data_IF_615041976460
#
_entry.id   IF_615041976460
#
_cell.length_a   1.000
_cell.length_b   1.000
_cell.length_c   1.000
_cell.angle_alpha   90.00
_cell.angle_beta   90.00
_cell.angle_gamma   90.00
#
_symmetry.space_group_name_H-M   'P 1'
#
loop_
_entity.id
_entity.type
_entity.pdbx_description
1 polymer ?
#
# COMPACT_ATOMS: atom_id res chain seq x y z
N UNK A 1 0.75 -22.23 -10.76
CA UNK A 1 0.08 -22.57 -9.37
C UNK A 1 0.91 -22.02 -7.78
N UNK A 2 -0.03 -21.66 -6.90
CA UNK A 2 0.60 -21.07 -5.85
C UNK A 2 2.31 -21.25 -5.18
N UNK A 3 3.04 -22.49 -5.65
CA UNK A 3 3.86 -22.76 -6.03
C UNK A 3 4.58 -22.04 -6.36
N UNK A 4 4.64 -22.06 -7.50
CA UNK A 4 5.31 -20.72 -8.47
C UNK A 4 4.98 -19.45 -8.46
N UNK A 5 4.39 -19.43 -8.06
CA UNK A 5 3.49 -17.73 -7.70
C UNK A 5 4.63 -17.46 -6.18
N UNK A 6 4.74 -17.92 -5.09
CA UNK A 6 5.62 -17.92 -4.47
C UNK A 6 7.30 -17.65 -4.56
N UNK A 7 7.24 -18.40 -6.04
CA UNK A 7 9.01 -17.90 -6.35
C UNK A 7 9.40 -16.71 -7.61
N UNK A 8 8.22 -16.14 -7.27
CA UNK A 8 7.83 -15.19 -8.33
C UNK A 8 9.18 -14.03 -8.07
N UNK A 9 9.50 -13.20 -9.15
CA UNK A 9 10.16 -12.09 -9.17
C UNK A 9 9.98 -11.00 -9.66
N UNK A 10 9.89 -9.83 -8.99
CA UNK A 10 8.87 -8.80 -9.24
C UNK A 10 10.26 -7.81 -9.24
N UNK A 11 10.58 -7.63 -10.56
CA UNK A 11 12.06 -6.54 -10.69
C UNK A 11 13.04 -7.01 -10.36
N UNK A 12 13.67 -7.91 -9.60
CA UNK A 12 14.31 -8.56 -8.96
C UNK A 12 14.68 -7.67 -7.51
N UNK A 13 13.51 -7.60 -7.04
CA UNK A 13 13.82 -6.55 -5.88
C UNK A 13 13.65 -7.22 -5.02
N UNK A 14 14.21 -7.79 -3.84
CA UNK A 14 13.84 -8.44 -2.35
C UNK A 14 12.31 -7.76 -1.44
N UNK A 15 11.79 -8.75 -1.20
CA UNK A 15 10.73 -7.93 -0.54
C UNK A 15 9.79 -7.40 -0.88
N UNK A 16 9.76 -6.96 -2.28
CA UNK A 16 9.06 -6.67 -2.92
C UNK A 16 7.58 -6.37 -2.51
N UNK A 17 7.12 -8.27 -2.54
CA UNK A 17 5.26 -8.58 -2.23
C UNK A 17 5.36 -9.30 -1.37
N UNK A 18 4.60 -9.87 -0.52
CA UNK A 18 4.54 -11.08 0.32
C UNK A 18 2.80 -11.02 0.05
N UNK A 19 2.90 -12.77 0.23
CA UNK A 19 1.50 -13.31 0.18
C UNK A 19 0.84 -13.47 2.20
N UNK A 20 -0.66 -13.37 2.18
CA UNK A 20 -0.58 -12.87 3.50
C UNK A 20 -0.06 -14.26 4.38
N UNK A 21 0.03 -15.45 4.03
CA UNK A 21 0.10 -17.03 4.46
C UNK A 21 1.90 -16.70 4.36
N UNK A 22 2.78 -15.89 3.91
CA UNK A 22 3.95 -15.94 4.76
C UNK A 22 4.51 -15.37 5.57
N UNK A 23 3.89 -15.62 6.73
CA UNK A 23 4.60 -14.84 7.87
C UNK A 23 5.59 -15.40 8.61
N UNK A 24 6.40 -16.05 8.11
CA UNK A 24 8.13 -15.92 8.38
C UNK A 24 9.04 -14.78 7.59
N UNK A 25 8.38 -14.93 6.45
CA UNK A 25 9.25 -13.58 5.41
C UNK A 25 8.73 -11.64 5.86
N UNK A 26 7.49 -12.19 5.99
CA UNK A 26 7.28 -10.92 6.51
C UNK A 26 7.35 -10.47 8.29
N UNK A 27 7.94 -11.64 8.76
CA UNK A 27 8.63 -10.86 10.40
C UNK A 27 9.97 -11.04 9.64
N UNK A 28 10.87 -11.59 9.22
CA UNK A 28 11.65 -11.50 9.08
C UNK A 28 11.68 -9.94 8.43
N UNK A 29 11.31 -9.41 7.64
CA UNK A 29 11.19 -8.21 7.52
C UNK A 29 10.84 -6.80 7.99
N UNK A 30 9.98 -7.23 9.04
CA UNK A 30 9.51 -6.51 10.62
C UNK A 30 10.96 -6.41 11.66
N UNK A 31 11.60 -7.71 11.44
CA UNK A 31 12.79 -7.59 12.35
C UNK A 31 13.84 -6.54 11.52
N UNK A 32 13.68 -6.54 10.53
CA UNK A 32 15.38 -5.95 9.90
C UNK A 32 14.62 -4.20 9.88
N UNK A 33 13.49 -3.94 9.54
CA UNK A 33 12.79 -2.74 9.70
C UNK A 33 12.86 -1.85 11.13
N UNK A 34 12.81 -2.66 12.07
CA UNK A 34 13.22 -2.64 13.40
C UNK A 34 14.20 -2.16 14.05
N UNK A 35 14.94 -3.15 13.25
CA UNK A 35 17.05 -2.62 13.80
C UNK A 35 17.30 -1.35 13.04
N UNK A 36 16.82 -1.33 11.47
CA UNK A 36 17.29 0.02 11.24
C UNK A 36 16.47 1.15 11.67
N UNK A 37 14.99 0.95 12.14
CA UNK A 37 14.49 2.23 13.27
C UNK A 37 15.50 2.45 14.27
N UNK A 38 15.53 1.10 15.16
CA UNK A 38 16.06 1.19 16.44
C UNK A 38 17.24 2.06 16.58
N UNK A 39 18.14 2.17 15.45
CA UNK A 39 19.87 3.22 14.89
C UNK A 39 19.44 4.37 14.55
N UNK A 40 17.70 4.63 14.32
CA UNK A 40 17.59 5.87 13.93
C UNK A 40 16.98 6.90 14.99
N UNK A 41 15.71 6.16 15.97
CA UNK A 41 14.94 6.63 16.26
C UNK A 41 15.07 6.22 18.22
N UNK A 42 16.11 5.26 18.57
CA UNK A 42 16.27 4.48 19.70
C UNK A 42 15.42 3.64 20.13
N UNK A 43 15.61 2.48 21.12
CA UNK A 43 14.73 1.33 21.37
C UNK A 43 13.44 1.62 21.73
N UNK A 44 13.36 2.84 22.65
CA UNK A 44 12.07 3.14 24.20
C UNK A 44 11.30 4.17 22.89
N UNK A 45 11.44 4.34 21.81
CA UNK A 45 10.24 5.76 21.46
C UNK A 45 8.86 4.65 20.72
N UNK A 46 7.70 5.43 21.43
CA UNK A 46 6.38 4.97 20.58
C UNK A 46 6.76 4.50 19.00
N UNK A 47 5.54 3.34 19.19
CA UNK A 47 5.22 3.23 17.77
C UNK A 47 3.90 3.47 17.52
N UNK A 48 4.03 4.14 16.19
CA UNK A 48 2.61 4.15 15.37
C UNK A 48 2.54 3.87 14.58
N UNK A 49 0.98 3.23 14.57
CA UNK A 49 0.60 2.20 13.20
C UNK A 49 -0.62 2.75 12.43
N UNK A 50 -0.92 2.68 11.62
CA UNK A 50 -2.02 3.21 10.54
C UNK A 50 -2.56 2.32 9.60
N UNK A 51 -3.60 1.94 9.86
CA UNK A 51 -4.31 1.31 8.82
C UNK A 51 -5.58 1.81 8.04
N UNK A 52 -5.27 2.57 6.57
CA UNK A 52 -6.32 3.11 6.34
C UNK A 52 -7.22 2.39 5.04
N UNK A 53 -8.42 2.22 5.34
CA UNK A 53 -9.60 1.20 4.67
C UNK A 53 -9.78 1.82 3.54
N UNK A 54 -10.59 0.50 2.82
CA UNK A 54 -10.97 1.21 1.14
C UNK A 54 -12.51 2.21 1.75
N UNK A 55 -13.10 2.57 0.63
CA UNK A 55 -14.55 3.07 1.08
C UNK A 55 -14.86 3.91 -0.55
N UNK A 56 -14.28 3.68 -1.39
CA UNK A 56 -14.79 4.66 -2.56
C UNK A 56 -14.94 6.34 -2.70
N UNK A 57 -15.65 6.66 -2.70
CA UNK A 57 -15.63 8.19 -2.21
C UNK A 57 -15.94 8.98 -0.55
N UNK A 58 -15.85 7.38 0.19
CA UNK A 58 -15.47 7.73 1.81
C UNK A 58 -13.93 7.71 1.81
N UNK A 59 -13.06 7.66 0.63
CA UNK A 59 -11.79 7.80 1.27
C UNK A 59 -11.79 9.62 1.44
N UNK A 60 -12.13 10.73 0.99
CA UNK A 60 -12.42 12.21 1.10
C UNK A 60 -12.38 12.32 2.79
N UNK A 61 -13.28 11.12 3.30
CA UNK A 61 -13.36 11.61 4.95
C UNK A 61 -12.19 11.36 5.78
N UNK A 62 -11.54 10.13 5.38
CA UNK A 62 -10.61 10.11 5.91
C UNK A 62 -8.84 11.00 5.34
N UNK A 63 -9.11 11.07 3.93
CA UNK A 63 -7.71 12.48 3.78
C UNK A 63 -8.09 13.70 4.56
N UNK A 64 -9.55 13.86 5.24
CA UNK A 64 -9.68 15.52 5.42
C UNK A 64 -9.77 15.23 7.12
N UNK A 65 -9.89 13.99 7.64
CA UNK A 65 -9.36 13.73 9.37
C UNK A 65 -7.83 13.57 9.45
N UNK A 66 -7.12 13.01 8.82
CA UNK A 66 -6.11 13.63 8.83
C UNK A 66 -5.36 14.66 8.74
N UNK A 67 -5.88 15.26 7.14
CA UNK A 67 -5.34 16.94 7.45
C UNK A 67 -5.54 17.88 8.95
N UNK A 68 -7.18 17.27 9.10
CA UNK A 68 -7.46 18.26 10.23
C UNK A 68 -6.83 17.78 11.42
N UNK A 69 -5.61 16.69 11.77
CA UNK A 69 -4.84 16.21 12.57
C UNK A 69 -3.87 17.13 12.84
N UNK A 70 -2.99 16.89 11.67
CA UNK A 70 -1.92 17.75 11.27
C UNK A 70 -2.05 19.21 11.40
N UNK A 71 -3.29 19.69 11.26
CA UNK A 71 -3.74 20.91 11.98
C UNK A 71 -3.58 21.23 13.16
N UNK A 72 -4.11 20.14 14.11
CA UNK A 72 -4.16 20.30 15.27
C UNK A 72 -2.79 20.24 16.15
N UNK A 73 -1.75 19.48 14.99
CA UNK A 73 -0.24 19.71 15.57
C UNK A 73 -0.14 18.66 16.21
N UNK A 74 -0.66 17.29 16.88
CA UNK A 74 -0.39 16.30 17.20
C UNK A 74 -0.22 15.17 16.30
N UNK A 75 0.00 15.38 15.14
CA UNK A 75 -0.68 13.66 13.79
C UNK A 75 0.94 13.35 14.43
N UNK A 76 1.12 12.16 14.50
CA UNK A 76 2.35 11.12 14.59
C UNK A 76 3.10 10.59 13.71
N UNK A 77 4.37 10.62 13.12
CA UNK A 77 5.04 10.17 12.19
C UNK A 77 4.68 8.52 12.21
N UNK A 78 4.02 7.93 11.56
CA UNK A 78 3.52 6.36 11.34
C UNK A 78 4.77 5.76 11.30
N UNK A 79 5.03 4.91 12.15
CA UNK A 79 6.09 3.46 11.86
C UNK A 79 5.83 2.31 10.72
N UNK A 80 4.56 2.49 11.03
CA UNK A 80 3.67 1.63 9.12
C UNK A 80 2.68 2.40 8.99
N UNK A 81 2.40 2.38 7.80
CA UNK A 81 1.11 2.38 7.28
C UNK A 81 0.77 1.60 5.97
N UNK A 82 -0.39 1.06 6.43
CA UNK A 82 -1.16 0.31 5.51
C UNK A 82 -2.40 1.10 4.08
N UNK A 83 -2.71 0.62 2.81
CA UNK A 83 -3.64 1.30 2.43
C UNK A 83 -4.21 0.00 1.70
N UNK A 84 -5.44 0.23 1.48
CA UNK A 84 -6.41 -0.91 0.28
C UNK A 84 -7.88 0.05 0.28
N UNK A 85 -7.53 0.04 -1.49
CA UNK A 85 -8.45 1.08 -2.29
C UNK A 85 -8.07 2.41 -2.57
N UNK A 86 -9.25 3.01 -2.29
CA UNK A 86 -8.73 4.50 -1.97
C UNK A 86 -7.68 4.80 -1.01
N UNK A 87 -8.05 3.86 0.43
CA UNK A 87 -6.58 4.05 1.33
C UNK A 87 -5.52 4.03 0.64
N UNK A 88 -5.52 3.51 0.07
CA UNK A 88 -4.00 3.33 -1.04
C UNK A 88 -3.56 4.45 -1.50
N UNK A 89 -4.20 5.32 -2.14
CA UNK A 89 -4.06 6.75 -2.59
C UNK A 89 -3.57 7.57 -1.49
N UNK A 90 -4.01 7.38 -0.57
CA UNK A 90 -3.70 8.37 0.58
C UNK A 90 -2.82 7.76 1.49
N UNK A 91 -2.14 6.81 1.58
CA UNK A 91 -1.39 6.19 1.84
C UNK A 91 0.05 6.72 2.05
N UNK A 92 0.33 7.00 0.69
CA UNK A 92 1.59 7.60 0.38
C UNK A 92 1.92 8.83 0.66
N UNK A 93 0.60 9.48 0.75
CA UNK A 93 1.01 10.98 1.79
C UNK A 93 1.26 10.83 2.62
N UNK A 94 0.26 10.39 3.52
CA UNK A 94 0.00 10.20 4.58
C UNK A 94 1.21 9.21 5.66
N UNK A 95 2.15 8.60 4.84
CA UNK A 95 3.63 7.97 5.07
C UNK A 95 4.59 8.95 4.89
N UNK A 96 4.90 9.53 4.29
CA UNK A 96 5.27 10.98 4.35
C UNK A 96 5.33 12.19 5.03
N UNK A 97 4.02 12.20 5.67
CA UNK A 97 3.98 13.29 7.04
C UNK A 97 3.16 14.12 6.03
N UNK A 98 3.04 15.61 7.04
CA UNK A 98 2.25 17.10 7.03
C UNK A 98 3.14 17.45 5.83
N UNK A 99 3.86 17.45 5.64
CA UNK A 99 4.93 18.11 4.38
C UNK A 99 3.66 18.07 2.54
N UNK A 100 3.19 16.80 2.81
CA UNK A 100 2.19 15.93 2.03
C UNK A 100 1.00 15.96 1.68
N UNK A 101 0.16 17.01 2.79
CA UNK A 101 -0.70 17.00 3.09
C UNK A 101 -1.94 18.02 2.19
N UNK A 102 -1.30 18.89 0.92
CA UNK A 102 -1.54 19.88 0.22
C UNK A 102 -1.37 18.88 -0.61
N UNK A 103 -1.03 17.85 -0.90
CA UNK A 103 -1.21 16.67 -2.25
C UNK A 103 -2.30 15.99 -1.95
N UNK A 104 -2.03 15.62 -0.57
CA UNK A 104 -3.43 14.71 -0.01
C UNK A 104 -4.80 15.10 -0.51
N UNK A 105 -4.73 16.35 0.08
CA UNK A 105 -6.13 17.12 0.34
C UNK A 105 -6.51 17.24 -1.68
N UNK A 106 -5.47 17.35 -2.44
CA UNK A 106 -5.39 18.11 -3.53
C UNK A 106 -6.18 16.34 -4.75
N UNK A 107 -5.69 15.32 -3.95
CA UNK A 107 -6.44 14.23 -4.92
C UNK A 107 -7.46 14.18 -4.37
N UNK A 108 -8.40 14.49 -3.54
CA UNK A 108 -10.08 14.47 -3.48
C UNK A 108 -10.40 16.12 -3.51
N UNK A 109 -9.77 16.52 -3.78
CA UNK A 109 -10.59 17.89 -3.33
C UNK A 109 -10.24 18.84 -5.10
N UNK A 110 -9.57 18.18 -6.21
CA UNK A 110 -9.10 18.44 -7.44
C UNK A 110 -9.26 17.76 -8.33
N UNK A 111 -9.90 16.61 -7.93
CA UNK A 111 -10.85 15.21 -9.01
C UNK A 111 -11.86 14.87 -8.52
N UNK A 112 -12.43 15.12 -9.71
CA UNK A 112 -14.19 15.19 -9.63
C UNK A 112 -14.12 13.74 -9.89
N UNK A 113 -15.28 12.96 -8.91
CA UNK A 113 -15.54 11.60 -9.77
C UNK A 113 -16.00 11.18 -10.73
N UNK A 114 -16.07 12.23 -11.53
CA UNK A 114 -16.60 12.40 -13.23
C UNK A 114 -14.96 12.01 -13.75
N UNK A 115 -14.06 12.86 -13.45
CA UNK A 115 -12.80 12.36 -14.00
C UNK A 115 -12.12 11.24 -13.43
N UNK A 116 -12.70 10.50 -12.62
CA UNK A 116 -12.08 8.85 -12.71
C UNK A 116 -12.99 8.07 -12.82
N UNK A 117 -14.29 8.61 -12.39
CA UNK A 117 -15.22 7.27 -13.02
C UNK A 117 -16.31 7.53 -14.24
N UNK A 118 -15.81 7.56 -15.81
CA UNK A 118 -16.70 8.74 -16.67
C UNK A 118 -18.33 8.14 -16.24
N UNK A 119 -19.19 9.27 -16.32
CA UNK A 119 -20.30 8.93 -16.34
C UNK A 119 -20.65 7.92 -16.91
N UNK A 120 -20.16 6.77 -17.92
CA UNK A 120 -21.12 5.77 -18.92
C UNK A 120 -20.84 5.01 -17.88
N UNK A 121 -19.97 4.34 -16.43
CA UNK A 121 -19.59 3.05 -16.07
C UNK A 121 -21.13 2.60 -15.90
N UNK A 122 -21.69 3.38 -15.14
CA UNK A 122 -22.85 3.17 -14.50
C UNK A 122 -24.05 2.43 -15.81
N UNK A 123 -23.71 3.13 -16.72
CA UNK A 123 -25.16 2.78 -17.79
C UNK A 123 -24.26 1.44 -18.94
N UNK A 124 -22.89 1.40 -18.99
CA UNK A 124 -22.19 0.66 -19.53
C UNK A 124 -22.66 -1.16 -19.06
N UNK A 125 -22.46 -0.85 -17.60
CA UNK A 125 -22.57 -2.32 -16.48
C UNK A 125 -24.27 -2.49 -16.96
N UNK A 126 -24.97 -2.28 -17.92
CA UNK A 126 -25.98 -2.27 -17.80
C UNK A 126 -26.53 -2.98 -18.99
N UNK A 127 -25.45 -2.75 -20.08
CA UNK A 127 -25.61 -2.58 -21.55
C UNK A 127 -24.79 -4.04 -21.70
N UNK A 128 -23.66 -4.79 -20.94
CA UNK A 128 -22.37 -5.39 -21.30
C UNK A 128 -21.37 -4.87 -22.11
N UNK A 129 -21.33 -3.63 -22.38
CA UNK A 129 -20.02 -3.10 -23.39
C UNK A 129 -19.04 -2.20 -22.29
N UNK A 130 -19.27 -2.06 -21.22
CA UNK A 130 -17.89 -1.00 -20.46
C UNK A 130 -17.78 -1.72 -19.23
N UNK A 131 -16.52 -2.21 -18.87
CA UNK A 131 -15.41 -2.04 -17.98
C UNK A 131 -14.77 -0.61 -18.27
N UNK A 132 -14.69 0.48 -17.60
CA UNK A 132 -14.20 2.05 -17.86
C UNK A 132 -12.69 1.55 -17.99
N UNK A 133 -12.62 2.90 -18.61
CA UNK A 133 -10.74 3.10 -18.53
C UNK A 133 -10.37 3.25 -17.50
N UNK A 134 -9.29 1.98 -17.14
CA UNK A 134 -8.30 3.31 -15.97
C UNK A 134 -7.28 4.17 -16.59
N UNK A 135 -7.26 4.63 -17.44
CA UNK A 135 -6.52 5.26 -17.89
C UNK A 135 -6.69 6.88 -17.23
N UNK A 136 -7.78 7.55 -16.80
CA UNK A 136 -7.63 8.61 -15.87
C UNK A 136 -7.60 8.57 -14.57
N UNK A 137 -7.86 7.27 -14.01
CA UNK A 137 -6.85 6.57 -12.87
C UNK A 137 -5.57 6.76 -12.92
N UNK A 138 -5.68 6.33 -13.59
CA UNK A 138 -3.69 6.23 -13.63
C UNK A 138 -2.64 7.53 -13.93
N UNK A 139 -3.61 8.39 -14.89
CA UNK A 139 -3.35 9.60 -14.99
C UNK A 139 -2.88 10.49 -13.83
N UNK A 140 -4.07 10.35 -12.88
CA UNK A 140 -4.22 10.70 -11.65
C UNK A 140 -3.01 10.55 -10.47
N UNK A 141 -2.86 8.80 -10.38
CA UNK A 141 -1.83 8.79 -9.95
C UNK A 141 -0.60 8.95 -10.11
N UNK A 142 -0.40 8.94 -11.42
CA UNK A 142 1.24 9.17 -12.17
C UNK A 142 1.42 10.87 -11.94
N UNK A 143 0.39 11.67 -11.51
CA UNK A 143 0.50 13.27 -11.87
C UNK A 143 0.87 13.57 -10.30
N UNK A 144 0.68 13.02 -9.10
CA UNK A 144 0.62 13.08 -7.81
C UNK A 144 1.93 12.07 -7.14
N UNK A 145 2.33 11.16 -7.79
CA UNK A 145 3.57 10.14 -7.40
C UNK A 145 4.73 10.34 -8.20
N UNK A 146 5.32 11.53 -8.19
CA UNK A 146 6.79 11.98 -8.84
C UNK A 146 7.87 11.73 -8.15
N UNK A 147 8.95 11.33 -8.79
CA UNK A 147 10.15 10.71 -8.66
C UNK A 147 10.82 11.08 -7.29
N UNK A 148 10.36 12.16 -6.99
CA UNK A 148 10.92 13.00 -5.32
C UNK A 148 9.99 12.28 -4.55
N UNK A 149 8.98 11.79 -4.86
CA UNK A 149 7.98 11.25 -3.63
C UNK A 149 8.43 9.97 -3.73
N UNK A 150 8.57 9.60 -4.83
CA UNK A 150 9.17 7.71 -4.86
C UNK A 150 10.98 7.77 -3.81
N UNK A 151 11.55 8.42 -4.21
CA UNK A 151 13.29 8.99 -3.22
C UNK A 151 12.39 8.69 -2.02
N UNK A 152 11.77 10.34 -1.16
CA UNK A 152 11.35 10.04 -0.07
C UNK A 152 10.74 9.06 0.59
N UNK A 153 9.71 7.78 -0.28
CA UNK A 153 8.96 6.95 0.15
C UNK A 153 10.56 5.87 0.55
N UNK A 154 11.65 5.72 0.09
CA UNK A 154 12.47 4.96 -0.07
C UNK A 154 13.42 5.30 0.77
N UNK A 155 13.98 6.42 1.29
CA UNK A 155 14.44 7.35 1.83
C UNK A 155 13.89 6.61 3.87
N UNK A 156 12.57 6.57 4.09
CA UNK A 156 11.77 6.47 5.35
C UNK A 156 12.18 5.17 4.96
N UNK A 157 12.18 4.21 4.67
CA UNK A 157 12.24 2.62 4.08
C UNK A 157 13.59 2.43 4.92
N UNK A 158 14.40 3.45 4.23
CA UNK A 158 15.94 2.71 5.09
C UNK A 158 16.14 3.08 6.52
N UNK A 159 14.98 4.19 6.63
CA UNK A 159 14.96 4.49 8.37
C UNK A 159 14.15 3.55 9.24
N UNK A 160 13.80 2.54 8.36
CA UNK A 160 12.87 1.39 8.81
C UNK A 160 11.82 1.44 9.15
N UNK A 161 10.73 2.36 8.32
CA UNK A 161 9.31 2.54 8.32
C UNK A 161 8.64 2.01 7.39
N UNK A 162 7.65 1.41 7.02
CA UNK A 162 6.93 0.09 6.17
C UNK A 162 5.72 1.33 5.66
N UNK A 163 5.40 0.60 4.24
CA UNK A 163 4.82 1.78 3.55
C UNK A 163 3.68 0.31 2.80
N UNK A 164 2.59 -0.28 3.23
CA UNK A 164 2.25 -1.54 2.44
C UNK A 164 1.07 -1.33 2.04
N UNK A 165 0.74 -1.38 0.77
CA UNK A 165 -0.76 -2.16 0.03
C UNK A 165 -1.15 -3.15 -0.31
N UNK A 166 -2.34 -3.11 -0.40
CA UNK A 166 -2.76 -4.62 -0.78
C UNK A 166 -3.82 -4.71 -1.90
N UNK A 167 -2.97 -5.60 -2.68
CA UNK A 167 -4.18 -6.33 -4.04
C UNK A 167 -4.77 -7.44 -3.79
N UNK A 168 -5.44 -7.95 -4.46
CA UNK A 168 -6.22 -9.20 -4.87
C UNK A 168 -5.67 -9.94 -6.27
N UNK A 169 -4.67 -11.11 -5.80
CA UNK A 169 -4.22 -11.37 -7.50
C UNK A 169 -5.47 -12.70 -7.58
N UNK A 170 -6.11 -12.57 -8.71
CA UNK A 170 -7.40 -13.14 -9.05
C UNK A 170 -6.33 -14.34 -9.65
N UNK A 171 -5.86 -14.47 -10.16
CA UNK A 171 -5.18 -15.81 -10.50
C UNK A 171 -4.95 -16.91 -9.71
N UNK A 172 -4.63 -16.77 -8.15
CA UNK A 172 -4.34 -17.36 -7.20
C UNK A 172 -5.68 -16.96 -6.34
N UNK A 173 -6.28 -16.68 -6.57
CA UNK A 173 -7.95 -15.97 -5.51
C UNK A 173 -7.30 -15.86 -4.04
N UNK A 174 -5.75 -14.81 -4.25
CA UNK A 174 -5.31 -14.60 -2.49
C UNK A 174 -4.28 -13.10 -2.36
N UNK A 175 -4.98 -12.31 -1.32
CA UNK A 175 -4.89 -11.01 -1.19
C UNK A 175 -2.79 -10.94 -0.95
N UNK A 176 -2.50 -9.72 -1.65
CA UNK A 176 -1.17 -10.02 -1.99
C UNK A 176 -0.59 -8.26 -1.22
N UNK A 177 0.09 -8.36 -0.54
CA UNK A 177 1.29 -7.03 0.27
C UNK A 177 2.42 -6.58 -0.08
N UNK A 178 1.57 -5.61 -0.71
CA UNK A 178 3.10 -5.04 -1.53
C UNK A 178 3.79 -3.93 -0.81
N UNK A 179 4.99 -4.00 -0.86
CA UNK A 179 6.16 -3.40 0.33
C UNK A 179 6.64 -1.98 -0.70
N UNK A 180 5.70 -1.12 -0.66
CA UNK A 180 6.00 -0.09 -1.54
C UNK A 180 7.62 0.96 -0.84
N UNK A 181 7.67 0.59 -0.20
CA UNK A 181 8.93 0.87 0.42
C UNK A 181 10.58 0.50 -0.16
N UNK A 182 10.47 -1.08 -0.10
CA UNK A 182 11.22 -1.38 -0.88
C UNK A 182 11.58 -1.53 -2.26
N UNK A 183 10.48 -1.23 -2.67
CA UNK A 183 10.00 -1.07 -4.22
C UNK A 183 10.51 0.45 -4.71
N UNK A 184 10.15 1.56 -3.90
CA UNK A 184 11.27 2.60 -3.70
C UNK A 184 12.76 2.80 -3.44
N UNK A 185 12.91 2.06 -2.91
CA UNK A 185 14.81 2.11 -2.50
C UNK A 185 15.15 1.31 -3.47
N UNK A 186 14.86 0.67 -4.10
CA UNK A 186 15.63 -0.66 -4.91
C UNK A 186 16.28 -0.32 -6.10
N UNK A 187 16.44 1.35 -6.29
CA UNK A 187 16.74 2.05 -7.28
C UNK A 187 16.57 1.37 -8.89
N UNK A 188 15.52 0.81 -9.07
CA UNK A 188 15.29 0.43 -10.48
C UNK A 188 14.52 1.17 -11.19
N UNK A 189 14.63 1.48 -12.62
CA UNK A 189 13.84 2.52 -13.36
C UNK A 189 12.54 2.24 -13.20
N UNK A 190 11.82 0.99 -13.17
CA UNK A 190 10.58 0.85 -13.74
C UNK A 190 9.82 0.75 -12.04
N UNK A 191 11.25 1.16 -10.66
CA UNK A 191 10.23 1.20 -9.36
C UNK A 191 8.86 2.11 -9.53
N UNK A 192 9.03 3.22 -10.02
CA UNK A 192 7.86 4.30 -9.91
C UNK A 192 6.54 3.67 -10.74
N UNK A 193 6.82 3.10 -12.02
CA UNK A 193 5.97 2.54 -12.60
C UNK A 193 5.21 1.49 -12.16
N UNK A 194 5.80 0.20 -11.35
CA UNK A 194 5.46 -0.56 -10.64
C UNK A 194 4.29 -0.39 -9.57
N UNK A 195 5.25 1.01 -8.54
CA UNK A 195 4.35 1.43 -7.83
C UNK A 195 2.51 1.92 -8.22
N UNK A 196 3.01 2.89 -9.27
CA UNK A 196 1.95 3.18 -10.10
C UNK A 196 0.68 1.86 -10.32
N UNK A 197 0.84 0.87 -10.93
CA UNK A 197 0.06 -0.35 -11.16
C UNK A 197 -0.16 -0.72 -10.11
N UNK A 198 0.85 -1.04 -8.85
CA UNK A 198 0.40 -1.59 -7.58
C UNK A 198 -0.78 -0.41 -6.77
N UNK A 199 -0.83 0.86 -7.39
CA UNK A 199 -1.73 1.67 -6.68
C UNK A 199 -3.20 1.52 -7.69
N UNK A 200 -3.34 1.71 -8.61
CA UNK A 200 -4.04 1.21 -9.64
C UNK A 200 -4.41 -0.23 -9.34
N UNK A 201 -4.06 -1.07 -9.44
CA UNK A 201 -4.46 -2.31 -9.20
C UNK A 201 -5.01 -2.60 -7.74
N UNK A 202 -4.45 -1.53 -6.86
CA UNK A 202 -5.15 -1.38 -5.02
C UNK A 202 -6.82 -0.85 -5.67
N UNK A 203 -6.97 -0.12 -6.19
CA UNK A 203 -8.35 0.55 -6.34
C UNK A 203 -8.95 0.07 -7.85
N UNK A 204 -8.98 -1.15 -8.39
CA UNK A 204 -9.23 -1.61 -9.75
C UNK A 204 -10.60 -2.41 -8.68
N UNK A 205 -11.84 -1.38 -8.76
CA UNK A 205 -13.10 -2.46 -7.95
C UNK A 205 -13.64 -3.62 -9.28
N UNK A 206 -13.86 -4.18 -9.30
CA UNK A 206 -13.91 -5.58 -10.15
C UNK A 206 -15.54 -5.30 -10.39
N UNK A 207 -15.96 -5.89 -12.39
CA UNK A 207 -17.03 -5.07 -12.45
C UNK A 207 -16.54 -3.48 -13.09
N UNK A 208 -16.51 -2.82 -12.27
CA UNK A 208 -16.34 -1.23 -12.74
C UNK A 208 -14.55 -1.18 -13.62
N UNK A 209 -14.00 -1.90 -12.87
CA UNK A 209 -12.96 -1.18 -13.53
C UNK A 209 -11.68 -2.75 -14.16
N UNK A 210 -11.13 -2.58 -15.25
CA UNK A 210 -10.71 -3.92 -15.83
C UNK A 210 -9.35 -3.50 -14.54
N UNK A 211 -9.21 -5.38 -14.56
CA UNK A 211 -8.00 -6.02 -13.61
C UNK A 211 -6.32 -5.10 -14.65
N UNK A 212 -5.87 -5.12 -13.31
CA UNK A 212 -3.98 -4.51 -13.80
C UNK A 212 -3.44 -5.79 -14.25
N UNK A 213 -2.61 -5.87 -15.51
CA UNK A 213 -1.94 -7.05 -15.76
C UNK A 213 -0.77 -6.16 -14.89
N UNK A 214 0.12 -6.85 -13.96
CA UNK A 214 1.87 -6.87 -13.81
C UNK A 214 2.42 -7.97 -14.11
N UNK A 215 3.51 -7.31 -14.84
CA UNK A 215 4.42 -8.15 -15.05
C UNK A 215 5.45 -8.82 -14.10
N UNK A 216 5.48 -10.23 -14.33
CA UNK A 216 6.09 -11.09 -13.03
C UNK A 216 7.26 -11.78 -13.58
N UNK A 217 8.75 -12.31 -13.20
CA UNK A 217 9.29 -13.44 -14.25
C UNK A 217 9.16 -14.51 -13.19
N UNK A 218 9.53 -15.94 -13.39
CA UNK A 218 9.27 -17.05 -12.81
C UNK A 218 10.68 -18.18 -13.53
N UNK A 219 11.34 -18.51 -13.09
CA UNK A 219 12.26 -19.04 -13.66
C UNK A 219 12.91 -18.55 -15.10
N UNK A 220 13.34 -17.14 -14.83
CA UNK A 220 13.75 -16.19 -15.87
C UNK A 220 13.13 -16.18 -17.48
N UNK A 221 10.89 -16.47 -16.88
CA UNK A 221 10.53 -16.66 -18.12
C UNK A 221 9.32 -15.65 -17.54
N UNK A 222 8.94 -14.36 -18.51
CA UNK A 222 7.97 -13.82 -18.17
C UNK A 222 6.61 -14.09 -17.97
N UNK A 223 5.73 -13.83 -17.50
CA UNK A 223 4.36 -13.55 -17.11
C UNK A 223 3.58 -12.21 -16.81
N UNK A 224 2.44 -12.79 -16.68
CA UNK A 224 1.57 -11.91 -16.29
C UNK A 224 0.59 -12.21 -15.21
N UNK A 225 0.34 -11.65 -13.92
CA UNK A 225 -0.54 -11.83 -13.08
C UNK A 225 -2.26 -10.49 -12.98
N UNK A 226 -2.70 -11.42 -12.97
CA UNK A 226 -4.23 -9.99 -12.79
C UNK A 226 -4.09 -9.28 -11.59
N UNK A 227 -4.29 -8.37 -11.00
CA UNK A 227 -4.27 -7.59 -9.90
C UNK A 227 -5.69 -7.41 -9.98
N UNK A 228 -6.45 -6.63 -8.75
CA UNK A 228 -7.94 -6.12 -8.87
C UNK A 228 -7.81 -5.50 -7.24
N UNK A 229 -8.90 -4.42 -6.91
CA UNK A 229 -8.90 -3.98 -5.57
C UNK A 229 -8.85 -4.83 -4.53
N UNK A 230 -7.68 -4.48 -3.87
CA UNK A 230 -8.01 -5.30 -2.21
C UNK A 230 -8.66 -5.66 -1.64
N UNK A 231 -10.19 -4.76 -1.65
CA UNK A 231 -11.13 -4.46 -0.70
C UNK A 231 -11.76 -5.86 -1.43
N UNK A 232 -11.66 -6.56 -2.44
CA UNK A 232 -12.45 -7.68 -2.34
C UNK A 232 -11.78 -9.24 -1.22
N UNK A 233 -11.39 -8.87 -0.54
CA UNK A 233 -10.93 -9.56 0.04
C UNK A 233 -10.53 -9.28 1.70
N UNK A 234 -9.95 -7.80 1.64
CA UNK A 234 -10.36 -7.02 3.18
C UNK A 234 -9.93 -5.71 2.85
N UNK A 235 -10.66 -4.99 3.30
CA UNK A 235 -11.22 -3.87 3.72
C UNK A 235 -10.22 -2.97 4.15
N UNK A 236 -9.51 -3.33 5.23
CA UNK A 236 -8.30 -2.57 5.78
C UNK A 236 -7.71 -4.10 6.66
N UNK A 237 -6.04 -3.53 6.88
CA UNK A 237 -5.16 -4.45 7.07
C UNK A 237 -4.53 -4.07 7.94
N UNK A 238 -3.42 -4.50 9.41
CA UNK A 238 -2.41 -3.60 9.97
C UNK A 238 -1.18 -4.69 9.82
N UNK A 239 -1.43 -6.06 9.75
CA UNK A 239 -0.54 -7.20 9.97
C UNK A 239 -1.73 -8.55 9.59
N UNK A 240 -0.64 -9.64 9.18
CA UNK A 240 -1.36 -11.05 8.63
C UNK A 240 -1.89 -11.86 9.94
N UNK A 241 -2.85 -12.15 10.19
CA UNK A 241 -3.24 -12.36 11.48
C UNK A 241 -2.76 -13.61 12.20
N UNK A 242 -1.97 -14.56 11.51
CA UNK A 242 -0.90 -15.28 11.75
C UNK A 242 0.23 -14.75 12.47
N UNK A 243 0.54 -13.19 12.69
CA UNK A 243 1.41 -12.87 13.51
C UNK A 243 0.99 -12.17 14.60
N UNK A 244 0.79 -12.89 15.49
CA UNK A 244 0.68 -12.61 17.19
C UNK A 244 1.66 -11.42 17.25
N UNK A 245 1.18 -9.90 17.55
CA UNK A 245 2.39 -8.93 17.79
C UNK A 245 2.96 -9.25 19.45
N UNK A 246 1.93 -9.78 19.75
CA UNK A 246 2.36 -9.74 21.79
C UNK A 246 3.36 -11.02 21.93
N UNK A 247 3.06 -12.24 20.75
CA UNK A 247 3.77 -13.25 20.95
C UNK A 247 4.83 -13.47 19.73
N UNK A 248 4.66 -12.95 18.65
CA UNK A 248 5.97 -12.91 17.98
C UNK A 248 6.88 -11.44 17.90
N UNK A 249 6.67 -10.46 18.02
CA UNK A 249 7.54 -9.30 18.52
C UNK A 249 8.11 -9.63 19.74
N UNK A 250 7.73 -10.21 20.80
CA UNK A 250 8.62 -10.57 22.43
C UNK A 250 9.39 -11.60 21.95
N UNK A 251 8.95 -12.53 20.99
CA UNK A 251 9.84 -13.33 20.76
C UNK A 251 11.15 -12.97 19.43
N UNK A 252 10.96 -12.19 18.95
CA UNK A 252 11.78 -11.63 17.94
C UNK A 252 12.41 -10.39 19.07
N UNK A 253 12.38 -10.01 19.66
CA UNK A 253 12.69 -8.76 20.62
C UNK A 253 12.60 -7.12 19.93
N UNK A 254 11.57 -7.58 19.44
CA UNK A 254 10.59 -6.25 18.81
C UNK A 254 9.61 -5.52 19.70
N UNK A 255 9.14 -5.87 20.76
CA UNK A 255 8.30 -5.30 21.75
C UNK A 255 9.34 -6.18 23.06
N UNK A 256 10.04 -5.14 23.56
CA UNK A 256 10.24 -4.87 25.23
C UNK A 256 9.24 -3.95 25.59
N UNK A 257 8.40 -4.68 26.16
CA UNK A 257 7.17 -4.06 27.07
C UNK A 257 7.74 -2.98 28.20
N UNK A 258 7.96 -2.11 28.45
CA UNK A 258 7.44 -1.09 29.71
C UNK A 258 6.12 -0.90 28.99
N UNK A 259 5.36 -1.71 30.23
CA UNK A 259 3.85 -1.50 30.04
C UNK A 259 3.10 -0.24 28.87
N UNK A 260 3.07 -0.64 27.51
CA UNK A 260 2.15 -0.21 26.66
C UNK A 260 1.03 -0.72 26.22
N UNK A 261 -0.15 -0.34 26.54
CA UNK A 261 -1.69 -0.34 26.45
C UNK A 261 -1.96 -0.42 25.08
N UNK A 262 -2.15 -1.47 24.12
CA UNK A 262 -2.60 -1.48 23.19
C UNK A 262 -4.13 -0.33 23.45
N UNK A 263 -3.94 0.68 22.70
CA UNK A 263 -5.31 1.32 22.51
C UNK A 263 -5.75 0.99 20.88
N UNK A 264 -7.27 0.35 20.79
CA UNK A 264 -8.56 0.03 19.77
C UNK A 264 -8.68 0.98 19.66
#
# INVERSE_FOLDING_TARGET
TYAQAKQVEILDIPDARFYVSESKQILDMAIKANQRRNMTRGVSATRYFLAISGGGDDGAFGAGLLVGWSDRGDRPEFDVVTGVSTGSLSAPFVFLGRAYDPQLKAVYTETSASDVFERNALLGALTGDALTNNAPLRAMISRYLDDEMIRRIGEEYGKGRLLFILTTNLDQARPVIWNIGAIAASNNPKARELIIDVLLASTSIPVVFPPVMLDVTVDGQRHQEMHVDGGTIAQAFLYPPSISLRTGAARAGILRTAHGEVRT
#
